data_IF_681198089658
#
_entry.id   IF_681198089658
#
_cell.length_a   1.000
_cell.length_b   1.000
_cell.length_c   1.000
_cell.angle_alpha   90.00
_cell.angle_beta   90.00
_cell.angle_gamma   90.00
#
_symmetry.space_group_name_H-M   'P 1'
#
loop_
_entity.id
_entity.type
_entity.pdbx_description
1 polymer ?
#
# COMPACT_ATOMS: atom_id res chain seq x y z
N UNK A 1 -16.98 -7.32 0.16
CA UNK A 1 -16.05 -6.34 -1.29
C UNK A 1 -16.23 -4.95 -0.62
N UNK A 2 -15.24 -4.25 -0.77
CA UNK A 2 -14.89 -3.08 -0.13
C UNK A 2 -15.21 -2.10 -1.74
N UNK A 3 -16.04 -1.71 -1.64
CA UNK A 3 -16.16 -0.54 -3.02
C UNK A 3 -16.61 0.83 -2.91
N UNK A 4 -16.57 1.40 -1.68
CA UNK A 4 -16.96 3.08 -1.34
C UNK A 4 -15.62 3.92 -1.39
N UNK A 5 -14.23 3.40 -1.56
CA UNK A 5 -12.90 4.43 -1.92
C UNK A 5 -12.33 3.73 -3.56
N UNK A 6 -13.22 2.90 -3.92
CA UNK A 6 -11.83 2.14 -5.08
C UNK A 6 -12.68 2.48 -6.53
N UNK A 7 -14.46 2.68 -6.36
CA UNK A 7 -14.91 3.20 -7.48
C UNK A 7 -14.79 4.82 -8.21
N UNK A 8 -15.14 4.59 -9.06
CA UNK A 8 -15.45 5.64 -10.37
C UNK A 8 -14.33 6.97 -11.04
N UNK A 9 -12.84 6.51 -10.57
CA UNK A 9 -11.62 7.14 -11.17
C UNK A 9 -11.37 6.48 -12.48
N UNK A 10 -11.22 5.02 -12.96
CA UNK A 10 -11.51 4.62 -14.12
C UNK A 10 -12.62 3.48 -14.03
N UNK A 11 -13.35 3.90 -14.96
CA UNK A 11 -14.54 2.73 -15.49
C UNK A 11 -14.13 1.00 -16.22
N UNK A 12 -12.94 1.42 -17.01
CA UNK A 12 -12.12 0.20 -17.61
C UNK A 12 -11.57 -0.76 -16.23
N UNK A 13 -10.90 -0.01 -15.38
CA UNK A 13 -10.23 -0.71 -14.40
C UNK A 13 -11.30 -1.41 -13.53
N UNK A 14 -12.40 -0.82 -12.73
CA UNK A 14 -13.51 -0.97 -12.59
C UNK A 14 -14.10 -2.27 -13.29
N UNK A 15 -14.17 -2.56 -14.01
CA UNK A 15 -14.59 -3.70 -15.09
C UNK A 15 -14.15 -4.99 -15.01
N UNK A 16 -12.95 -4.95 -14.83
CA UNK A 16 -11.67 -5.55 -14.86
C UNK A 16 -12.02 -6.32 -13.45
N UNK A 17 -12.21 -5.29 -12.48
CA UNK A 17 -12.26 -5.20 -11.06
C UNK A 17 -14.03 -6.87 -10.85
N UNK A 18 -14.92 -6.20 -11.10
CA UNK A 18 -16.06 -7.09 -11.57
C UNK A 18 -16.33 -8.16 -12.03
N UNK A 19 -15.41 -8.07 -13.11
CA UNK A 19 -15.21 -9.37 -13.77
C UNK A 19 -14.34 -10.25 -12.86
N UNK A 20 -13.66 -10.02 -12.18
CA UNK A 20 -12.53 -10.96 -11.44
C UNK A 20 -13.44 -11.13 -10.23
N UNK A 21 -14.81 -10.64 -9.57
CA UNK A 21 -15.82 -10.59 -8.74
C UNK A 21 -16.38 -12.01 -8.99
N UNK A 22 -17.02 -12.08 -10.37
CA UNK A 22 -18.15 -13.00 -10.96
C UNK A 22 -17.19 -14.48 -11.19
N UNK A 23 -15.61 -14.26 -11.07
CA UNK A 23 -15.01 -15.39 -10.92
C UNK A 23 -14.80 -16.30 -9.76
N UNK A 24 -14.14 -14.84 -8.73
CA UNK A 24 -14.75 -15.78 -7.73
C UNK A 24 -16.14 -16.29 -6.90
N UNK A 25 -17.13 -15.09 -7.13
CA UNK A 25 -18.65 -15.80 -7.11
C UNK A 25 -19.10 -17.37 -7.61
N UNK A 26 -18.20 -17.52 -8.92
CA UNK A 26 -18.19 -18.62 -10.08
C UNK A 26 -17.40 -19.87 -9.37
N UNK A 27 -16.69 -19.65 -8.25
CA UNK A 27 -15.74 -20.67 -7.85
C UNK A 27 -16.40 -21.12 -6.37
N UNK A 28 -17.25 -20.56 -5.90
CA UNK A 28 -18.63 -20.59 -4.63
C UNK A 28 -18.04 -19.64 -3.50
N UNK A 29 -17.73 -18.44 -3.75
CA UNK A 29 -17.32 -17.28 -2.99
C UNK A 29 -18.72 -16.76 -2.66
N UNK A 30 -18.82 -16.41 -1.59
CA UNK A 30 -20.15 -15.61 -1.17
C UNK A 30 -19.09 -14.02 -1.05
N UNK A 31 -19.67 -13.26 -1.61
CA UNK A 31 -19.64 -11.92 -1.46
C UNK A 31 -20.35 -11.14 -0.97
N UNK A 32 -20.23 -10.26 -0.39
CA UNK A 32 -20.65 -9.45 0.50
C UNK A 32 -20.08 -7.58 0.56
N UNK A 33 -21.03 -6.90 0.22
CA UNK A 33 -20.57 -5.06 -0.09
C UNK A 33 -20.25 -4.51 1.18
N UNK A 34 -19.31 -4.10 2.12
CA UNK A 34 -19.22 -4.06 3.07
C UNK A 34 -18.20 -2.79 2.68
N UNK A 35 -18.30 -1.47 4.33
CA UNK A 35 -17.22 -0.42 4.24
C UNK A 35 -16.31 -0.42 5.22
N UNK A 36 -15.35 -0.30 4.89
CA UNK A 36 -13.84 -0.67 6.19
C UNK A 36 -14.11 0.64 6.96
N UNK A 37 -14.79 0.76 8.23
CA UNK A 37 -14.88 1.52 9.23
C UNK A 37 -13.06 2.62 9.47
N UNK A 38 -13.58 3.52 9.39
CA UNK A 38 -12.44 3.99 9.70
C UNK A 38 -11.04 4.81 8.86
N UNK A 39 -11.36 3.98 7.46
CA UNK A 39 -10.35 4.42 6.96
C UNK A 39 -10.11 5.24 6.06
N UNK A 40 -9.03 5.74 5.90
CA UNK A 40 -8.43 7.73 5.73
C UNK A 40 -8.39 8.41 7.00
N UNK A 41 -8.86 7.83 8.27
CA UNK A 41 -8.54 8.58 9.17
C UNK A 41 -7.14 8.94 10.02
N UNK A 42 -6.95 7.85 9.83
CA UNK A 42 -5.55 7.15 10.44
C UNK A 42 -4.19 8.04 9.52
N UNK A 43 -4.20 8.37 8.51
CA UNK A 43 -3.54 9.14 8.00
C UNK A 43 -2.29 9.85 8.22
N UNK A 44 -2.66 10.91 9.30
CA UNK A 44 -1.98 12.06 10.24
C UNK A 44 -1.64 11.31 11.05
N UNK A 45 -1.54 10.01 12.12
CA UNK A 45 -1.25 9.20 12.97
C UNK A 45 -0.13 8.25 11.83
N UNK A 46 -0.44 7.72 10.94
CA UNK A 46 0.17 7.11 10.21
C UNK A 46 1.78 7.68 9.57
N UNK A 47 1.49 8.98 9.25
CA UNK A 47 2.31 9.88 8.85
C UNK A 47 3.91 10.42 9.56
N UNK A 48 2.85 10.60 11.05
CA UNK A 48 3.77 10.85 12.50
C UNK A 48 4.78 9.40 12.79
N UNK A 49 4.01 7.96 12.22
CA UNK A 49 4.54 7.05 12.82
C UNK A 49 5.96 6.81 12.06
N UNK A 50 5.59 7.12 10.49
CA UNK A 50 6.39 6.85 9.50
C UNK A 50 7.96 7.44 9.81
N UNK A 51 7.85 8.69 9.97
CA UNK A 51 8.70 9.62 10.08
C UNK A 51 9.68 9.37 11.59
N UNK A 52 9.17 9.07 12.19
CA UNK A 52 9.82 8.73 13.26
C UNK A 52 10.45 7.46 13.36
N UNK A 53 10.13 6.28 12.67
CA UNK A 53 10.11 4.90 12.18
C UNK A 53 11.28 5.37 11.08
N UNK A 54 11.50 5.95 9.88
CA UNK A 54 12.24 5.91 9.21
C UNK A 54 13.29 6.42 9.61
N UNK A 55 13.95 7.54 10.68
CA UNK A 55 15.10 8.16 11.32
C UNK A 55 15.63 6.88 12.60
N UNK A 56 14.79 5.99 12.85
CA UNK A 56 15.27 5.34 13.77
C UNK A 56 15.65 3.92 13.18
N UNK A 57 15.16 3.14 12.13
CA UNK A 57 15.23 1.85 11.18
C UNK A 57 16.16 2.40 10.40
N UNK A 58 16.45 3.82 9.80
CA UNK A 58 17.70 3.79 9.10
C UNK A 58 18.89 3.77 9.14
N UNK A 59 19.21 5.04 10.48
CA UNK A 59 20.04 5.22 11.82
C UNK A 59 20.49 3.24 12.02
N UNK A 60 19.69 2.45 12.45
CA UNK A 60 19.88 1.13 12.61
C UNK A 60 20.59 0.48 11.77
N UNK A 61 19.81 0.56 10.19
CA UNK A 61 19.93 0.04 9.43
C UNK A 61 21.85 0.04 8.49
N UNK A 62 22.03 1.21 8.78
CA UNK A 62 22.81 1.99 8.38
C UNK A 62 24.05 1.40 9.10
N UNK A 63 24.10 1.60 10.49
CA UNK A 63 24.81 0.73 11.44
C UNK A 63 24.93 -0.86 11.45
N UNK A 64 24.41 -1.61 11.26
CA UNK A 64 24.15 -2.57 12.02
C UNK A 64 24.83 -3.80 10.19
N UNK A 65 24.43 -3.09 8.94
CA UNK A 65 23.89 -3.93 7.77
C UNK A 65 25.38 -3.00 6.65
N UNK A 66 25.86 -2.01 7.04
CA UNK A 66 26.43 -1.32 6.52
C UNK A 66 27.55 -0.30 7.07
N UNK A 67 28.37 -1.50 7.91
CA UNK A 67 29.21 -0.72 9.00
C UNK A 67 30.50 0.10 8.07
N UNK A 68 30.97 -0.46 6.53
CA UNK A 68 31.81 0.04 5.83
C UNK A 68 31.22 1.54 5.13
N UNK A 69 29.73 2.29 5.48
CA UNK A 69 29.05 2.96 4.10
C UNK A 69 30.07 4.16 4.54
N UNK A 70 30.23 5.49 4.31
CA UNK A 70 30.59 6.61 4.61
C UNK A 70 29.34 7.58 4.41
N UNK A 71 28.17 7.28 4.74
CA UNK A 71 26.63 7.90 5.44
C UNK A 71 26.15 7.07 6.19
N UNK A 72 26.34 7.49 7.49
CA UNK A 72 26.01 6.46 8.87
C UNK A 72 24.54 6.67 9.49
N UNK A 73 23.70 8.27 9.07
CA UNK A 73 22.98 8.42 9.96
C UNK A 73 21.91 9.37 8.47
N UNK A 74 20.67 9.71 9.27
CA UNK A 74 19.53 10.34 8.18
C UNK A 74 20.56 11.71 8.06
N UNK A 75 20.81 12.57 9.17
CA UNK A 75 21.37 13.48 9.28
C UNK A 75 22.16 13.86 8.53
N UNK A 76 23.50 12.70 8.24
CA UNK A 76 24.72 12.69 7.11
C UNK A 76 24.04 12.37 5.95
N UNK A 77 23.07 11.82 5.84
CA UNK A 77 22.66 11.45 4.30
C UNK A 77 21.74 12.89 3.64
N UNK A 78 20.69 13.89 4.48
CA UNK A 78 20.52 14.83 4.36
C UNK A 78 21.45 15.55 3.86
N UNK A 79 22.81 15.45 4.86
CA UNK A 79 23.81 17.02 4.57
C UNK A 79 24.63 16.40 3.05
N UNK A 80 24.70 14.92 2.97
CA UNK A 80 25.06 14.34 1.31
C UNK A 80 24.61 15.01 0.34
N UNK A 81 23.04 14.68 0.38
CA UNK A 81 22.09 15.33 -1.14
C UNK A 81 22.12 16.45 -0.83
N UNK A 82 22.36 17.77 0.48
CA UNK A 82 22.08 18.85 0.04
C UNK A 82 23.35 19.69 -0.79
N UNK A 83 24.53 18.71 -0.36
CA UNK A 83 26.37 19.10 -0.88
C UNK A 83 26.03 18.94 -2.41
N UNK A 84 25.00 17.82 -2.68
CA UNK A 84 25.14 17.14 -4.02
C UNK A 84 23.91 17.45 -4.91
N UNK A 85 23.36 18.68 -4.55
CA UNK A 85 22.24 19.12 -4.54
C UNK A 85 21.34 19.52 -6.03
N UNK A 86 22.29 19.69 -6.96
CA UNK A 86 22.21 19.66 -8.46
C UNK A 86 21.99 18.46 -8.87
N UNK A 87 22.50 16.94 -8.70
CA UNK A 87 22.06 15.89 -8.88
C UNK A 87 21.05 15.19 -7.86
N UNK A 88 20.82 15.44 -6.68
CA UNK A 88 20.19 14.36 -5.72
C UNK A 88 18.67 15.19 -5.76
N UNK A 89 18.75 16.18 -5.88
CA UNK A 89 17.50 17.53 -5.50
C UNK A 89 16.58 18.15 -6.88
N UNK A 90 17.05 17.53 -8.04
CA UNK A 90 17.00 18.37 -9.18
C UNK A 90 15.28 18.41 -9.23
N UNK A 91 14.67 17.19 -8.98
CA UNK A 91 13.13 17.07 -9.49
C UNK A 91 12.45 16.69 -8.26
N UNK A 92 13.01 15.89 -7.18
CA UNK A 92 11.96 16.40 -5.74
C UNK A 92 13.13 17.15 -4.53
N UNK A 93 12.24 18.13 -3.48
CA UNK A 93 13.25 17.67 -1.96
C UNK A 93 13.42 16.78 -0.85
N UNK A 94 13.51 17.31 -0.10
CA UNK A 94 13.73 16.33 0.99
C UNK A 94 12.98 16.68 2.29
N UNK A 95 12.25 16.82 2.33
CA UNK A 95 10.64 17.71 2.94
C UNK A 95 10.69 16.30 4.25
N UNK A 96 10.34 14.93 4.15
CA UNK A 96 10.58 14.40 4.55
C UNK A 96 11.23 13.68 5.35
N UNK A 97 12.56 13.86 5.00
CA UNK A 97 14.22 13.64 5.43
C UNK A 97 13.99 14.45 6.59
N UNK A 98 13.71 16.13 6.44
CA UNK A 98 14.08 17.03 7.12
C UNK A 98 13.07 17.44 8.22
N UNK A 99 11.66 16.24 8.15
CA UNK A 99 10.41 15.94 8.93
C UNK A 99 10.88 14.94 9.75
N UNK A 100 11.37 14.00 9.37
CA UNK A 100 12.02 12.99 9.65
C UNK A 100 13.14 12.99 11.14
N UNK A 101 14.42 13.99 10.39
CA UNK A 101 15.84 14.35 11.37
C UNK A 101 14.74 15.04 12.36
N UNK A 102 14.23 15.83 12.40
CA UNK A 102 13.62 16.69 13.15
C UNK A 102 12.84 15.85 14.81
N UNK A 103 12.55 14.19 14.35
CA UNK A 103 11.80 13.86 15.50
C UNK A 103 13.04 13.55 16.32
N UNK A 104 12.13 13.02 17.92
CA UNK A 104 12.55 12.21 19.07
C UNK A 104 12.95 10.85 18.89
N UNK A 105 13.11 9.86 19.72
CA UNK A 105 12.97 8.79 19.87
C UNK A 105 11.61 8.00 19.78
N UNK A 106 11.88 6.71 19.55
CA UNK A 106 10.13 5.87 19.61
C UNK A 106 9.79 5.76 21.29
N UNK A 107 10.76 6.10 22.09
CA UNK A 107 10.37 6.10 23.71
C UNK A 107 9.00 7.29 23.28
N UNK A 108 9.09 8.74 22.32
CA UNK A 108 8.40 10.16 22.67
C UNK A 108 7.05 9.73 22.35
N UNK A 109 6.25 10.45 23.64
CA UNK A 109 5.18 10.43 23.75
C UNK A 109 3.93 10.36 22.42
N UNK A 110 4.90 11.61 21.88
CA UNK A 110 3.63 12.23 20.62
C UNK A 110 3.60 10.31 19.74
N UNK A 111 4.89 9.73 19.23
CA UNK A 111 5.15 8.40 18.41
C UNK A 111 4.40 7.27 19.26
N UNK A 112 4.12 7.06 20.36
CA UNK A 112 3.15 5.93 21.03
C UNK A 112 1.51 6.59 21.06
N UNK A 113 1.53 7.78 21.01
CA UNK A 113 0.33 7.94 21.00
C UNK A 113 -0.25 8.12 19.13
N UNK A 114 0.35 8.30 18.54
CA UNK A 114 0.41 8.15 17.01
C UNK A 114 0.03 6.10 16.40
N UNK A 115 0.94 5.54 17.38
CA UNK A 115 0.99 4.44 16.61
C UNK A 115 -0.16 3.86 17.42
N UNK A 116 -0.60 3.85 18.70
CA UNK A 116 -1.18 3.46 19.57
C UNK A 116 -3.03 3.81 18.80
N UNK A 117 -3.38 5.37 18.30
CA UNK A 117 -3.80 6.16 17.35
C UNK A 117 -4.03 4.89 15.83
N UNK A 118 -3.03 4.35 15.39
CA UNK A 118 -2.90 3.78 14.02
C UNK A 118 -3.96 2.53 14.16
N UNK A 119 -3.22 1.82 15.41
CA UNK A 119 -3.87 0.08 15.96
C UNK A 119 -5.01 0.22 16.14
N UNK A 120 -5.48 1.16 17.04
CA UNK A 120 -7.07 1.34 17.82
C UNK A 120 -8.02 1.43 16.17
N UNK A 121 -7.98 1.76 15.50
CA UNK A 121 -8.48 2.82 13.83
C UNK A 121 -8.43 1.83 12.90
N UNK A 122 -6.94 1.28 12.28
CA UNK A 122 -7.18 0.15 11.41
C UNK A 122 -7.12 -1.42 11.84
N UNK A 123 -7.14 -1.76 13.06
CA UNK A 123 -7.10 -2.96 13.97
C UNK A 123 -8.79 -3.04 14.33
N UNK A 124 -8.67 -2.82 15.60
CA UNK A 124 -9.82 -2.75 16.69
C UNK A 124 -10.73 -2.36 16.06
N UNK A 125 -11.16 -1.07 15.57
CA UNK A 125 -12.10 -0.57 15.72
C UNK A 125 -12.40 -0.69 13.63
N UNK A 126 -11.41 -0.81 12.70
CA UNK A 126 -11.22 -0.75 11.46
C UNK A 126 -11.02 -2.78 11.18
N UNK A 127 -10.31 -3.61 10.74
CA UNK A 127 -10.64 -4.65 9.78
C UNK A 127 -11.17 -5.44 11.23
N UNK A 128 -10.49 -5.81 12.22
CA UNK A 128 -10.83 -7.25 12.89
C UNK A 128 -12.20 -7.00 13.32
N UNK A 129 -13.07 -5.32 13.81
CA UNK A 129 -14.37 -5.38 13.50
C UNK A 129 -15.40 -5.65 12.32
N UNK A 130 -15.09 -5.06 11.57
CA UNK A 130 -15.59 -5.80 10.41
C UNK A 130 -15.79 -6.95 9.65
N UNK A 131 -14.53 -7.65 9.99
CA UNK A 131 -14.46 -8.97 9.55
C UNK A 131 -15.31 -10.00 10.63
N UNK A 132 -15.18 -9.43 12.10
CA UNK A 132 -16.03 -10.43 13.46
C UNK A 132 -17.57 -9.88 12.84
N UNK A 133 -18.07 -8.92 13.06
CA UNK A 133 -19.44 -8.80 12.61
C UNK A 133 -20.04 -9.34 11.28
N UNK A 134 -19.12 -8.89 10.60
CA UNK A 134 -20.00 -9.68 9.10
C UNK A 134 -19.27 -11.14 9.17
N UNK A 135 -18.49 -11.97 9.69
CA UNK A 135 -18.20 -13.48 9.37
C UNK A 135 -17.27 -13.93 8.53
N UNK A 136 -16.23 -12.36 8.02
CA UNK A 136 -15.85 -12.97 6.62
C UNK A 136 -14.52 -13.47 7.08
N UNK A 137 -13.73 -14.19 5.96
CA UNK A 137 -12.72 -14.92 5.88
C UNK A 137 -11.71 -14.23 5.50
N UNK A 138 -12.15 -12.94 4.96
CA UNK A 138 -11.11 -11.89 3.75
C UNK A 138 -12.09 -10.96 3.44
N UNK A 139 -11.18 -9.73 3.50
CA UNK A 139 -11.86 -8.57 2.54
C UNK A 139 -10.96 -8.69 1.18
N UNK A 140 -12.01 -8.02 0.14
CA UNK A 140 -11.56 -8.22 -1.22
C UNK A 140 -11.70 -6.66 -1.95
N UNK A 141 -10.30 -6.06 -2.86
CA UNK A 141 -10.63 -4.92 -3.09
C UNK A 141 -9.64 -4.58 -4.55
N UNK A 142 -9.72 -3.32 -5.05
CA UNK A 142 -9.25 -3.40 -6.16
C UNK A 142 -7.61 -3.28 -5.61
N UNK A 143 -6.37 -3.67 -5.64
CA UNK A 143 -5.19 -2.98 -5.55
C UNK A 143 -4.48 -1.93 -5.65
N UNK A 144 -4.65 -1.28 -6.93
CA UNK A 144 -4.61 0.05 -7.32
C UNK A 144 -4.82 0.26 -8.67
N UNK A 145 -5.11 1.47 -8.97
CA UNK A 145 -5.47 2.06 -10.26
C UNK A 145 -4.43 1.49 -11.55
N UNK A 146 -4.58 1.72 -12.80
CA UNK A 146 -3.12 1.59 -13.66
C UNK A 146 -2.55 2.58 -13.35
N UNK A 147 -1.09 1.85 -13.37
CA UNK A 147 0.17 2.16 -13.11
C UNK A 147 0.12 3.89 -14.71
N UNK A 148 1.22 4.95 -14.16
CA UNK A 148 0.28 6.12 -14.78
C UNK A 148 2.50 6.60 -15.20
N UNK A 149 2.14 7.13 -16.34
CA UNK A 149 3.66 8.08 -16.58
C UNK A 149 3.91 9.23 -15.65
N UNK A 150 5.55 8.79 -14.95
CA UNK A 150 5.83 9.93 -13.90
C UNK A 150 6.31 11.04 -14.81
N UNK A 151 5.42 12.25 -14.36
CA UNK A 151 5.26 13.51 -14.45
C UNK A 151 5.53 14.34 -13.69
N UNK A 152 7.00 15.45 -14.15
CA UNK A 152 7.73 16.38 -13.06
C UNK A 152 6.80 17.69 -13.06
N UNK A 153 5.91 17.79 -13.73
CA UNK A 153 4.91 18.99 -13.60
C UNK A 153 3.70 18.80 -12.79
N UNK A 154 3.22 17.98 -12.89
CA UNK A 154 1.61 17.47 -13.01
C UNK A 154 1.59 16.87 -11.72
N UNK A 155 2.54 16.27 -11.37
CA UNK A 155 2.97 15.18 -10.24
C UNK A 155 2.24 13.65 -11.01
N UNK A 156 1.95 12.81 -9.67
CA UNK A 156 1.55 11.40 -9.80
C UNK A 156 -0.09 11.31 -10.16
N UNK A 157 -0.73 10.65 -10.60
CA UNK A 157 -1.65 10.39 -11.23
C UNK A 157 -2.32 9.06 -10.57
N UNK A 158 -2.42 8.70 -9.32
CA UNK A 158 -2.87 7.96 -8.67
C UNK A 158 -3.93 7.58 -9.01
N UNK A 159 -4.56 5.98 -9.16
CA UNK A 159 -6.25 6.16 -9.23
C UNK A 159 -6.30 5.46 -7.64
N UNK A 160 -5.74 5.70 -6.39
CA UNK A 160 -6.07 5.06 -5.41
C UNK A 160 -5.48 3.74 -5.15
N UNK A 161 -5.75 2.93 -3.74
CA UNK A 161 -4.99 1.96 -3.70
C UNK A 161 -5.77 1.39 -2.34
N UNK A 162 -5.64 -0.09 -1.98
CA UNK A 162 -6.20 -0.79 -0.76
C UNK A 162 -4.74 -1.35 0.77
N UNK A 163 -3.78 -0.41 -0.18
CA UNK A 163 -2.79 -1.09 0.76
C UNK A 163 -2.84 -0.57 2.15
N UNK A 164 -3.17 0.56 2.42
CA UNK A 164 -2.79 1.55 3.48
C UNK A 164 -3.68 1.07 4.50
N UNK A 165 -4.80 0.10 4.91
CA UNK A 165 -5.21 -0.34 5.83
C UNK A 165 -4.57 -1.84 6.93
N UNK A 166 -4.15 -2.51 5.47
CA UNK A 166 -3.12 -3.26 6.42
C UNK A 166 -1.69 -3.26 6.15
N UNK A 167 -1.27 -2.18 5.54
CA UNK A 167 -0.01 -1.86 6.24
C UNK A 167 0.02 -1.21 7.70
N UNK A 168 -1.03 -0.02 7.66
CA UNK A 168 -1.29 0.26 9.44
C UNK A 168 -1.22 -0.34 9.97
N UNK A 169 -2.18 -1.57 9.87
CA UNK A 169 -2.53 -2.62 10.69
C UNK A 169 -1.50 -3.72 11.19
N UNK A 170 -0.38 -3.74 10.09
CA UNK A 170 0.51 -4.60 10.18
C UNK A 170 -0.09 -6.11 10.12
N UNK A 171 -1.27 -6.09 9.25
CA UNK A 171 -1.60 -7.10 8.81
C UNK A 171 -1.33 -7.55 7.51
N UNK A 172 -2.04 -9.09 7.10
CA UNK A 172 -1.77 -9.50 5.58
C UNK A 172 -2.24 -9.20 4.71
N UNK A 173 -1.34 -9.24 3.63
CA UNK A 173 -2.19 -8.35 2.65
C UNK A 173 -1.85 -9.04 1.14
N UNK A 174 -2.19 -9.64 0.15
CA UNK A 174 -2.34 -10.13 -1.01
C UNK A 174 -2.58 -9.64 -1.99
N UNK A 175 -1.76 -9.42 -3.41
CA UNK A 175 -2.03 -8.75 -4.49
C UNK A 175 -2.12 -9.90 -5.84
N UNK A 176 -2.80 -10.71 -6.94
CA UNK A 176 -2.93 -10.94 -7.96
C UNK A 176 -3.32 -10.28 -8.83
N UNK A 177 -3.05 -10.81 -10.41
CA UNK A 177 -3.49 -10.10 -11.17
C UNK A 177 -5.25 -10.31 -11.99
N UNK A 178 -5.85 -9.02 -11.96
CA UNK A 178 -7.23 -9.40 -12.27
C UNK A 178 -7.18 -9.34 -13.86
N UNK A 179 -6.87 -8.81 -13.93
CA UNK A 179 -6.86 -8.22 -15.73
C UNK A 179 -5.81 -7.28 -16.25
N UNK A 180 -6.16 -6.84 -17.20
CA UNK A 180 -5.54 -5.54 -18.10
C UNK A 180 -6.42 -4.85 -18.65
N UNK A 181 -5.90 -3.37 -18.24
CA UNK A 181 -6.68 -2.20 -19.11
C UNK A 181 -5.71 -1.74 -19.77
N UNK A 182 -5.62 -1.18 -21.53
CA UNK A 182 -4.73 -1.05 -22.52
C UNK A 182 -3.22 -1.56 -22.22
N UNK A 183 -3.07 -3.25 -22.17
CA UNK A 183 -2.20 -3.79 -21.65
C UNK A 183 -1.41 -3.72 -20.41
N UNK A 184 -1.64 -2.66 -19.10
CA UNK A 184 -1.47 -2.17 -17.96
C UNK A 184 -2.45 -3.17 -16.88
N UNK A 185 -1.48 -3.73 -16.36
CA UNK A 185 -2.23 -4.90 -15.43
C UNK A 185 -2.79 -4.15 -14.09
N UNK A 186 -4.44 -4.49 -14.22
CA UNK A 186 -4.98 -4.41 -12.70
C UNK A 186 -4.62 -5.31 -11.40
N UNK A 187 -4.55 -4.89 -10.61
CA UNK A 187 -4.34 -6.45 -9.29
C UNK A 187 -6.02 -6.61 -8.73
N UNK A 188 -6.44 -7.72 -8.17
CA UNK A 188 -7.09 -7.92 -6.70
C UNK A 188 -6.12 -8.24 -5.40
N UNK A 189 -6.60 -7.53 -4.36
CA UNK A 189 -6.03 -7.65 -3.22
C UNK A 189 -7.62 -8.41 -2.33
N UNK A 190 -6.35 -9.24 -1.64
CA UNK A 190 -6.82 -9.77 -0.19
C UNK A 190 -6.03 -9.46 1.26
N UNK A 191 -7.04 -9.23 1.92
CA UNK A 191 -6.70 -8.72 3.36
C UNK A 191 -7.50 -9.60 4.29
N UNK A 192 -6.83 -9.99 5.20
CA UNK A 192 -7.28 -10.26 6.61
C UNK A 192 -7.05 -10.05 7.85
N UNK A 193 -7.03 -10.45 9.18
CA UNK A 193 -6.86 -10.75 10.26
C UNK A 193 -4.93 -10.59 10.45
N UNK A 194 -5.17 -10.67 11.95
CA UNK A 194 -3.43 -11.51 11.94
C UNK A 194 -3.11 -12.98 12.07
N UNK A 195 -2.14 -13.13 11.52
CA UNK A 195 -1.50 -14.65 11.11
C UNK A 195 -2.39 -15.79 10.04
N UNK A 196 -2.70 -14.57 9.40
CA UNK A 196 -3.98 -15.22 8.26
C UNK A 196 -3.21 -15.11 6.78
N UNK A 197 -2.05 -15.72 6.95
CA UNK A 197 -1.63 -15.50 5.57
C UNK A 197 -1.68 -16.76 4.96
N UNK A 198 -2.05 -18.29 5.31
CA UNK A 198 -2.32 -19.58 4.84
C UNK A 198 -3.80 -18.99 4.31
N UNK A 199 -4.62 -18.60 4.59
CA UNK A 199 -5.87 -18.19 3.98
C UNK A 199 -6.17 -17.32 3.08
N UNK A 200 -4.82 -16.19 2.80
CA UNK A 200 -5.46 -15.54 2.10
C UNK A 200 -4.09 -16.03 0.46
N UNK A 201 -3.44 -17.17 1.29
CA UNK A 201 -2.24 -17.86 -0.29
C UNK A 201 -3.39 -18.54 -0.59
N UNK A 202 -4.38 -19.44 0.07
CA UNK A 202 -5.41 -19.85 -1.17
C UNK A 202 -6.35 -19.48 -1.70
N UNK A 203 -6.75 -18.22 -1.23
CA UNK A 203 -7.91 -18.05 -2.05
C UNK A 203 -7.11 -17.22 -3.49
N UNK A 204 -5.70 -16.40 -2.80
CA UNK A 204 -5.13 -15.51 -4.31
C UNK A 204 -4.98 -16.85 -5.11
N UNK A 205 -4.27 -18.23 -4.72
CA UNK A 205 -4.13 -19.30 -5.51
C UNK A 205 -5.28 -19.71 -6.26
N UNK A 206 -6.20 -19.70 -6.21
CA UNK A 206 -7.56 -20.46 -6.73
C UNK A 206 -7.89 -19.68 -7.36
N UNK A 207 -7.66 -17.85 -7.05
CA UNK A 207 -7.99 -16.70 -8.03
C UNK A 207 -7.24 -16.99 -9.15
N UNK A 208 -6.10 -17.03 -8.85
CA UNK A 208 -4.65 -17.60 -10.07
C UNK A 208 -5.42 -18.61 -10.62
N UNK A 209 -5.25 -19.69 -9.99
CA UNK A 209 -5.58 -21.21 -11.01
C UNK A 209 -7.26 -20.75 -11.90
N UNK A 210 -7.66 -20.10 -11.44
CA UNK A 210 -8.76 -19.78 -12.41
C UNK A 210 -8.86 -18.78 -13.33
N UNK A 211 -7.98 -17.99 -13.19
CA UNK A 211 -7.79 -16.89 -14.33
C UNK A 211 -6.83 -17.33 -15.25
N UNK A 212 -5.71 -17.48 -14.59
CA UNK A 212 -4.70 -17.63 -15.49
C UNK A 212 -3.80 -16.28 -15.90
N UNK A 213 -4.14 -14.99 -15.16
CA UNK A 213 -4.08 -14.16 -15.76
C UNK A 213 -2.68 -13.24 -15.94
N UNK A 214 -2.19 -14.19 -15.16
CA UNK A 214 -0.35 -13.55 -14.89
C UNK A 214 0.31 -13.50 -16.50
N UNK A 215 0.86 -12.80 -17.30
CA UNK A 215 1.66 -12.34 -18.19
C UNK A 215 3.16 -12.09 -17.37
N UNK A 216 4.25 -12.46 -18.48
CA UNK A 216 5.36 -11.86 -18.40
C UNK A 216 5.49 -10.07 -18.57
N UNK A 217 6.00 -9.32 -18.20
CA UNK A 217 6.39 -7.90 -18.55
C UNK A 217 6.73 -7.83 -19.98
N UNK A 218 6.54 -6.52 -20.32
CA UNK A 218 6.74 -6.71 -21.73
C UNK A 218 7.53 -4.94 -21.59
N UNK A 219 8.44 -4.63 -22.01
CA UNK A 219 8.87 -3.06 -22.31
C UNK A 219 9.05 -2.43 -23.56
N UNK A 220 7.52 -2.18 -23.76
CA UNK A 220 7.56 -1.37 -25.23
C UNK A 220 8.16 0.13 -24.99
N UNK A 221 8.74 0.51 -25.54
CA UNK A 221 9.56 1.96 -25.61
C UNK A 221 8.50 2.59 -25.93
N UNK A 222 7.00 2.86 -26.37
CA UNK A 222 5.48 3.47 -26.63
C UNK A 222 4.55 2.63 -25.97
N UNK A 223 3.46 3.41 -24.99
CA UNK A 223 1.89 2.96 -24.83
C UNK A 223 1.52 3.33 -25.90
N UNK A 224 0.49 2.64 -26.39
CA UNK A 224 -0.28 3.24 -27.32
C UNK A 224 -1.48 2.96 -27.22
N UNK A 225 -2.31 3.95 -27.42
CA UNK A 225 -3.79 3.65 -26.38
C UNK A 225 -4.21 3.59 -27.82
N UNK A 226 -4.82 1.99 -28.10
CA UNK A 226 -5.66 1.73 -29.65
C UNK A 226 -7.15 1.27 -28.88
#
# INVERSE_FOLDING_TARGET
MIRANFGGRNDLASAVVEDALKVLTAKGAVLMDVELPNAGKYGDSETEVLTYELKAGLNAYLAECMPGAPIRTLKELIEFNEKNRDRELKYFGQELFLRAEAKGGLDSKEYLEALANCRKLSREEGIDKIMAEQKLDALVAPSNGPTWITDFIKGDNSGGGFSQAAAVAGYPHITVPAGYVAGLPIGISFVAGAWAEGTLIKLAYAFEQATQHRRAPTFPGRVSMA
#
